data_IF_151062381326
#
_entry.id   IF_151062381326
#
_cell.length_a   1.000
_cell.length_b   1.000
_cell.length_c   1.000
_cell.angle_alpha   90.00
_cell.angle_beta   90.00
_cell.angle_gamma   90.00
#
_symmetry.space_group_name_H-M   'P 1'
#
loop_
_entity.id
_entity.type
_entity.pdbx_description
1 polymer ?
#
# COMPACT_ATOMS: atom_id res chain seq x y z
N UNK A 1 -31.11 27.35 8.61
CA UNK A 1 -30.03 26.29 8.65
C UNK A 1 -30.25 25.04 7.23
N UNK A 2 -29.56 25.19 6.62
CA UNK A 2 -29.63 24.33 5.39
C UNK A 2 -29.71 23.08 5.81
N UNK A 3 -29.64 22.23 5.34
CA UNK A 3 -29.58 20.81 5.79
C UNK A 3 -28.22 20.00 4.40
N UNK A 4 -27.15 20.27 4.95
CA UNK A 4 -25.39 19.31 4.78
C UNK A 4 -25.69 17.98 4.72
N UNK A 5 -26.42 17.56 3.88
CA UNK A 5 -26.87 16.28 2.82
C UNK A 5 -25.54 15.55 2.79
N UNK A 6 -24.46 16.22 2.20
CA UNK A 6 -22.99 16.23 2.47
C UNK A 6 -22.69 15.63 3.37
N UNK A 7 -22.44 16.50 4.21
CA UNK A 7 -22.00 16.12 5.94
C UNK A 7 -22.75 14.95 6.59
N UNK A 8 -24.01 14.71 6.17
CA UNK A 8 -24.89 13.77 6.85
C UNK A 8 -24.64 12.13 5.89
N UNK A 9 -24.19 12.31 5.16
CA UNK A 9 -24.10 11.09 4.36
C UNK A 9 -22.54 10.78 4.21
N UNK A 10 -21.44 11.70 5.08
CA UNK A 10 -20.00 11.68 5.58
C UNK A 10 -19.94 10.97 6.84
N UNK A 11 -20.90 11.14 7.43
CA UNK A 11 -21.27 11.00 8.98
C UNK A 11 -21.75 9.41 8.86
N UNK A 12 -22.37 8.77 7.95
CA UNK A 12 -22.92 7.38 8.09
C UNK A 12 -21.38 6.87 7.21
N UNK A 13 -20.41 7.49 6.76
CA UNK A 13 -19.25 6.42 6.64
C UNK A 13 -18.62 6.20 7.93
N UNK A 14 -18.57 4.58 8.44
CA UNK A 14 -17.87 4.42 9.61
C UNK A 14 -16.44 3.75 9.24
N UNK A 15 -15.63 3.91 9.34
CA UNK A 15 -14.34 3.73 9.41
C UNK A 15 -13.90 2.07 10.07
N UNK A 16 -14.53 0.97 9.32
CA UNK A 16 -14.55 -0.05 10.11
C UNK A 16 -13.23 -1.19 10.42
N UNK A 17 -12.39 -1.02 10.35
CA UNK A 17 -11.06 -1.42 10.15
C UNK A 17 -9.87 -0.65 9.14
N UNK A 18 -8.14 -1.44 9.65
CA UNK A 18 -7.05 -0.98 8.46
C UNK A 18 -6.31 -1.81 8.88
N UNK A 19 -5.08 -2.22 7.94
CA UNK A 19 -4.42 -2.92 7.93
C UNK A 19 -3.09 -2.01 7.69
N UNK A 20 -2.07 -1.78 8.13
CA UNK A 20 -1.33 -0.61 7.98
C UNK A 20 0.22 -2.20 7.68
N UNK A 21 0.93 -1.45 6.56
CA UNK A 21 1.81 -2.53 6.26
C UNK A 21 3.33 -0.98 6.33
N UNK A 22 4.32 -1.57 7.17
CA UNK A 22 5.76 -0.77 6.76
C UNK A 22 6.69 -1.49 6.24
N UNK A 23 6.65 -0.67 4.79
CA UNK A 23 7.70 -1.83 3.93
C UNK A 23 9.07 -0.86 4.05
N UNK A 24 10.40 -1.24 3.76
CA UNK A 24 11.82 -1.58 3.89
C UNK A 24 12.40 -2.02 2.76
N UNK A 25 12.54 -1.74 1.78
CA UNK A 25 13.33 -1.99 0.31
C UNK A 25 14.67 -1.92 0.25
N UNK A 26 15.23 -2.62 -0.69
CA UNK A 26 16.80 -2.15 -1.01
C UNK A 26 16.54 -1.26 -2.27
N UNK A 27 17.90 -1.27 -2.69
CA UNK A 27 18.41 0.50 -3.49
C UNK A 27 17.20 0.02 -5.09
N UNK A 28 17.26 -1.02 -5.19
CA UNK A 28 16.59 -1.77 -6.92
C UNK A 28 15.78 -2.49 -6.01
N UNK A 29 13.88 -2.14 -6.46
CA UNK A 29 12.71 -2.63 -6.35
C UNK A 29 11.51 -1.85 -7.14
N UNK A 30 10.75 -2.92 -7.22
CA UNK A 30 9.62 -3.17 -7.89
C UNK A 30 8.56 -4.04 -7.20
N UNK A 31 7.20 -3.18 -6.85
CA UNK A 31 6.48 -4.18 -6.08
C UNK A 31 4.82 -3.77 -6.81
N UNK A 32 4.32 -4.33 -7.27
CA UNK A 32 2.66 -4.41 -7.85
C UNK A 32 1.71 -5.06 -6.78
N UNK A 33 0.67 -4.52 -6.57
CA UNK A 33 -0.28 -4.55 -5.69
C UNK A 33 -0.91 -4.99 -6.71
N UNK A 34 -2.20 -5.69 -6.73
CA UNK A 34 -3.08 -6.79 -7.41
C UNK A 34 -3.75 -5.22 -6.77
N UNK A 35 -5.19 -4.92 -7.84
CA UNK A 35 -6.08 -3.82 -7.65
C UNK A 35 -7.02 -4.62 -6.10
N UNK A 36 -7.59 -3.82 -5.49
CA UNK A 36 -7.77 -4.31 -4.00
C UNK A 36 -9.14 -4.83 -4.08
N UNK A 37 -10.10 -4.61 -5.00
CA UNK A 37 -10.98 -5.75 -5.06
C UNK A 37 -11.03 -6.56 -5.48
N UNK A 38 -9.92 -7.43 -5.76
CA UNK A 38 -9.45 -8.49 -5.80
C UNK A 38 -9.10 -9.03 -4.72
N UNK A 39 -8.66 -8.09 -3.11
CA UNK A 39 -8.22 -8.83 -1.97
C UNK A 39 -9.48 -7.95 -1.15
N UNK A 40 -10.34 -7.42 -1.25
CA UNK A 40 -10.83 -6.99 -0.29
C UNK A 40 -11.89 -7.57 0.67
N UNK A 41 -12.44 -8.91 0.17
CA UNK A 41 -13.37 -9.71 0.23
C UNK A 41 -12.21 -10.77 1.97
N UNK A 42 -10.73 -10.56 1.49
CA UNK A 42 -9.93 -11.86 2.31
C UNK A 42 -9.79 -10.83 3.19
N UNK A 43 -9.25 -9.52 3.06
CA UNK A 43 -8.57 -8.62 4.11
C UNK A 43 -9.75 -7.99 5.03
N UNK A 44 -11.31 -7.33 4.44
CA UNK A 44 -12.03 -6.74 5.38
C UNK A 44 -13.55 -7.32 4.89
N UNK A 45 -13.84 -8.51 5.10
CA UNK A 45 -15.15 -9.20 4.70
C UNK A 45 -16.28 -8.55 4.59
N UNK A 46 -16.09 -7.85 5.57
CA UNK A 46 -17.91 -6.74 5.76
C UNK A 46 -17.35 -5.68 5.32
N UNK A 47 -16.33 -4.91 4.68
CA UNK A 47 -16.32 -3.69 4.28
C UNK A 47 -16.99 -3.44 2.82
N UNK A 48 -17.64 -2.40 2.98
CA UNK A 48 -18.20 -2.00 1.79
C UNK A 48 -17.87 -1.47 1.01
N UNK A 49 -16.68 -0.72 1.07
CA UNK A 49 -15.33 -0.44 0.18
C UNK A 49 -13.70 -0.36 1.07
N UNK A 50 -13.19 -0.66 0.17
CA UNK A 50 -11.67 -0.11 1.06
C UNK A 50 -10.95 0.67 -0.14
N UNK A 51 -9.94 1.33 0.60
CA UNK A 51 -9.03 2.57 -0.13
C UNK A 51 -7.56 1.65 0.51
N UNK A 52 -7.25 2.15 -0.41
CA UNK A 52 -5.14 1.66 -0.20
C UNK A 52 -4.60 3.28 -0.48
N UNK A 53 -4.00 3.66 0.17
CA UNK A 53 -2.77 4.52 0.32
C UNK A 53 -1.40 4.15 1.00
N UNK A 54 -0.42 4.72 0.66
CA UNK A 54 0.95 5.20 0.82
C UNK A 54 1.74 6.33 0.99
N UNK A 55 2.54 6.19 2.03
CA UNK A 55 3.59 7.18 2.36
C UNK A 55 4.64 6.75 2.23
N UNK A 56 5.20 7.32 1.39
CA UNK A 56 6.66 7.29 1.75
C UNK A 56 7.59 8.18 2.39
N UNK A 57 8.34 7.41 3.13
CA UNK A 57 9.08 8.44 4.35
C UNK A 57 10.07 8.70 4.35
N UNK A 58 10.77 7.79 3.58
CA UNK A 58 12.33 7.89 2.52
C UNK A 58 12.64 7.67 1.74
N UNK A 59 13.81 8.23 1.09
CA UNK A 59 14.44 7.41 -0.25
C UNK A 59 13.53 8.30 -1.58
N UNK A 60 13.56 7.82 -2.17
CA UNK A 60 12.45 8.43 -3.93
C UNK A 60 12.22 6.95 -4.39
N UNK A 61 11.18 7.20 -5.06
CA UNK A 61 10.28 6.52 -5.93
C UNK A 61 9.94 6.85 -7.14
N UNK A 62 8.84 5.49 -7.56
CA UNK A 62 7.98 6.29 -8.53
C UNK A 62 6.37 5.66 -8.44
N UNK A 63 5.28 6.10 -8.84
CA UNK A 63 4.04 5.04 -8.51
C UNK A 63 3.56 5.35 -9.94
N UNK A 64 3.03 3.81 -10.67
CA UNK A 64 2.75 3.83 -11.70
C UNK A 64 1.17 3.02 -11.54
N UNK A 65 0.20 3.55 -12.42
CA UNK A 65 -1.12 3.11 -12.56
C UNK A 65 -1.20 2.86 -13.57
N UNK A 66 -2.19 2.07 -14.27
CA UNK A 66 -2.58 1.87 -15.78
C UNK A 66 -3.13 2.65 -16.50
N UNK A 67 -2.73 3.80 -17.65
CA UNK A 67 -3.46 4.57 -18.22
C UNK A 67 -2.94 6.10 -17.90
N UNK A 68 -1.81 5.90 -16.59
CA UNK A 68 -1.72 7.28 -15.81
C UNK A 68 0.21 7.59 -16.16
N UNK A 69 0.59 8.61 -16.68
CA UNK A 69 2.22 9.19 -16.61
C UNK A 69 2.51 8.27 -15.13
N UNK A 70 3.98 8.04 -14.82
CA UNK A 70 4.69 7.83 -14.13
C UNK A 70 5.05 8.63 -12.89
N UNK A 71 4.71 8.99 -11.26
CA UNK A 71 4.76 10.01 -10.96
C UNK A 71 5.52 9.56 -10.24
N UNK A 72 6.82 10.36 -9.84
CA UNK A 72 7.97 10.75 -9.32
C UNK A 72 7.34 11.17 -7.48
N UNK A 73 8.23 10.65 -6.95
CA UNK A 73 7.86 10.61 -4.92
C UNK A 73 8.95 10.82 -4.91
N UNK A 74 8.53 11.84 -3.56
CA UNK A 74 9.56 11.94 -3.00
C UNK A 74 8.80 12.02 -1.57
N UNK A 75 10.24 11.89 0.06
CA UNK A 75 9.57 12.08 1.51
C UNK A 75 8.88 12.90 2.08
N UNK A 76 7.40 12.00 2.43
CA UNK A 76 6.22 13.30 2.52
C UNK A 76 5.32 12.72 1.63
N UNK A 77 5.61 12.98 0.66
CA UNK A 77 4.34 12.07 -0.29
C UNK A 77 3.23 11.17 0.06
N UNK A 78 2.02 11.54 -0.31
CA UNK A 78 0.87 10.20 -0.16
C UNK A 78 0.48 9.87 -1.14
N UNK A 79 0.11 8.96 -1.84
CA UNK A 79 -0.67 8.24 -2.88
C UNK A 79 -1.72 7.95 -2.38
N UNK A 80 -3.35 8.13 -2.63
CA UNK A 80 -4.34 7.78 -2.52
C UNK A 80 -5.09 6.76 -3.48
N UNK A 81 -5.18 5.73 -3.41
CA UNK A 81 -6.05 5.21 -4.23
C UNK A 81 -7.47 4.83 -3.93
N UNK A 82 -8.68 5.95 -4.04
CA UNK A 82 -9.92 5.66 -3.29
C UNK A 82 -10.68 4.04 -4.04
N UNK A 83 -10.16 3.91 -5.01
CA UNK A 83 -11.02 2.65 -5.57
C UNK A 83 -10.27 1.20 -5.71
N UNK A 84 -8.92 1.42 -4.38
CA UNK A 84 -7.90 0.48 -4.88
C UNK A 84 -7.42 -0.35 -6.25
N UNK A 85 -7.06 0.99 -7.07
CA UNK A 85 -6.56 0.87 -8.27
C UNK A 85 -5.41 0.10 -8.00
N UNK A 86 -5.21 -1.24 -8.84
CA UNK A 86 -3.46 -1.79 -9.29
C UNK A 86 -2.77 -0.93 -9.78
N UNK A 87 -1.61 -0.94 -8.82
CA UNK A 87 -0.49 -0.09 -9.24
C UNK A 87 0.64 -0.58 -9.03
N UNK A 88 2.18 -0.15 -9.44
CA UNK A 88 3.33 -0.27 -8.92
C UNK A 88 4.21 1.12 -8.22
N UNK A 89 4.54 0.21 -7.02
CA UNK A 89 5.71 1.46 -6.58
C UNK A 89 6.83 0.87 -6.98
N UNK A 90 7.76 1.55 -7.67
CA UNK A 90 9.21 1.27 -7.73
C UNK A 90 10.47 2.21 -7.23
N UNK A 91 11.80 1.95 -7.47
CA UNK A 91 13.30 2.69 -7.44
C UNK A 91 12.96 3.20 -9.04
N UNK A 92 12.54 2.42 -10.13
CA UNK A 92 13.12 2.75 -11.72
C UNK A 92 11.21 2.28 -12.11
N UNK A 93 10.45 3.03 -12.92
CA UNK A 93 9.07 2.85 -13.31
C UNK A 93 9.02 1.91 -14.99
N UNK A 94 10.80 1.23 -15.23
CA UNK A 94 10.67 0.60 -16.37
C UNK A 94 10.83 -0.66 -15.87
N UNK A 95 11.44 -1.16 -14.26
CA UNK A 95 11.91 -2.47 -14.08
C UNK A 95 10.31 -3.14 -14.03
N UNK A 96 10.77 -4.37 -14.17
CA UNK A 96 9.68 -5.65 -14.30
C UNK A 96 9.18 -5.59 -12.22
N UNK A 97 8.01 -5.56 -11.86
CA UNK A 97 7.69 -5.65 -10.50
C UNK A 97 7.37 -6.82 -10.50
N UNK A 98 7.83 -7.37 -9.04
CA UNK A 98 7.67 -8.56 -8.00
C UNK A 98 5.73 -8.31 -7.28
N UNK A 99 4.69 -9.83 -7.57
CA UNK A 99 4.12 -9.51 -7.14
C UNK A 99 3.69 -10.22 -5.83
N UNK A 100 3.02 -9.16 -5.28
CA UNK A 100 2.39 -9.38 -3.89
C UNK A 100 1.42 -11.16 -4.09
N UNK A 101 1.74 -12.06 -2.64
CA UNK A 101 0.92 -13.16 -3.17
C UNK A 101 -0.45 -12.85 -2.26
N UNK A 102 -1.66 -13.22 -3.08
CA UNK A 102 -2.80 -12.57 -2.05
C UNK A 102 -2.85 -13.64 -0.72
N UNK A 103 -2.73 -15.32 -1.09
CA UNK A 103 -2.59 -15.55 -0.10
C UNK A 103 -1.23 -15.21 1.27
N UNK A 104 -0.59 -14.43 1.16
CA UNK A 104 0.13 -13.72 1.65
C UNK A 104 -0.41 -12.89 2.50
N UNK A 105 -1.74 -12.14 2.14
CA UNK A 105 -2.16 -10.91 2.55
C UNK A 105 -2.87 -11.43 3.58
N UNK A 106 -3.84 -12.52 3.42
CA UNK A 106 -4.56 -12.84 3.98
C UNK A 106 -4.27 -13.63 5.69
N UNK A 107 -2.89 -14.47 4.87
CA UNK A 107 -2.93 -14.48 6.57
C UNK A 107 -1.55 -13.41 7.37
N UNK A 108 -1.40 -12.66 6.84
CA UNK A 108 -0.61 -11.28 7.73
C UNK A 108 -1.79 -10.23 8.00
N UNK A 109 -3.28 -9.99 7.53
CA UNK A 109 -4.06 -9.50 8.13
C UNK A 109 -4.55 -8.69 9.88
N UNK A 110 -4.53 -10.04 10.49
CA UNK A 110 -4.33 -10.35 12.05
C UNK A 110 -2.80 -9.70 12.83
N UNK A 111 -2.12 -9.32 12.07
CA UNK A 111 -0.82 -9.50 12.93
C UNK A 111 -0.72 -8.13 13.44
N UNK A 112 0.00 -7.83 14.85
CA UNK A 112 0.49 -6.76 15.14
C UNK A 112 0.51 -5.43 14.10
N UNK A 113 0.02 -4.44 14.42
CA UNK A 113 0.31 -3.03 13.44
C UNK A 113 1.43 -2.17 13.86
N UNK A 114 2.04 -1.62 13.14
CA UNK A 114 2.16 -2.21 11.18
C UNK A 114 2.84 -3.29 11.16
N UNK A 115 2.54 -4.36 10.46
CA UNK A 115 3.01 -5.28 9.80
C UNK A 115 4.40 -4.72 9.32
N UNK A 116 5.60 -5.10 9.69
CA UNK A 116 6.76 -4.72 8.93
C UNK A 116 6.90 -5.68 7.79
N UNK A 117 7.17 -5.22 6.42
CA UNK A 117 7.65 -6.18 5.50
C UNK A 117 9.12 -5.74 5.20
N UNK A 118 9.70 -6.33 5.09
CA UNK A 118 11.30 -6.53 4.53
C UNK A 118 11.96 -7.16 3.49
N UNK A 119 11.99 -6.38 2.61
CA UNK A 119 12.46 -7.31 1.16
C UNK A 119 13.92 -7.26 1.33
N UNK A 120 14.60 -8.58 0.83
CA UNK A 120 15.60 -9.11 0.78
C UNK A 120 16.26 -8.69 -0.72
N UNK A 121 15.75 -9.29 -1.42
CA UNK A 121 15.52 -8.95 -2.79
C UNK A 121 14.49 -9.00 -3.11
N UNK A 122 14.25 -8.44 -4.64
CA UNK A 122 12.87 -8.56 -5.56
C UNK A 122 11.96 -10.04 -5.53
N UNK A 123 12.68 -10.53 -4.84
CA UNK A 123 11.66 -12.10 -4.80
C UNK A 123 11.98 -12.69 -3.70
N UNK A 124 12.40 -12.52 -2.50
CA UNK A 124 12.67 -12.75 -1.05
C UNK A 124 12.38 -11.55 -0.19
N UNK A 125 11.24 -11.96 0.85
CA UNK A 125 10.46 -11.03 1.44
C UNK A 125 10.68 -11.98 2.73
N UNK A 126 10.51 -11.19 4.15
CA UNK A 126 10.20 -11.61 5.40
C UNK A 126 9.53 -10.55 6.73
N UNK A 127 9.06 -11.45 7.43
CA UNK A 127 8.35 -10.51 8.02
C UNK A 127 8.62 -10.54 9.87
N UNK A 128 7.79 -9.70 10.22
CA UNK A 128 7.57 -9.64 12.21
C UNK A 128 9.12 -8.86 12.19
N UNK A 129 10.00 -8.81 11.59
CA UNK A 129 11.44 -8.15 12.52
C UNK A 129 11.39 -6.87 11.46
N UNK A 130 11.46 -5.60 11.87
CA UNK A 130 11.76 -4.34 11.60
C UNK A 130 12.87 -4.85 10.86
N UNK A 131 12.88 -4.27 9.05
CA UNK A 131 14.60 -4.15 8.80
C UNK A 131 15.38 -3.12 9.81
N UNK A 132 16.78 -3.45 9.83
CA UNK A 132 17.36 -3.01 10.77
C UNK A 132 17.39 -1.34 9.90
N UNK A 133 17.49 -0.32 10.72
CA UNK A 133 17.87 0.90 9.76
C UNK A 133 19.17 0.96 9.32
N UNK A 134 18.70 0.85 7.74
CA UNK A 134 19.79 1.05 6.42
C UNK A 134 21.01 2.96 8.01
N UNK A 135 22.17 2.00 7.88
CA UNK A 135 23.19 2.87 8.44
C UNK A 135 23.23 4.42 7.38
N UNK A 136 23.33 4.87 7.62
CA UNK A 136 23.26 6.34 6.65
C UNK A 136 24.29 6.40 6.02
N UNK A 137 24.06 6.35 4.45
CA UNK A 137 24.60 6.42 3.36
C UNK A 137 24.52 8.29 3.04
#
# INVERSE_FOLDING_TARGET
MGIDTLSDVLRSVRLRGAVFYQLSLPADWAVEAPPLRDLAGLLFPDAEHVMEYHVLTRGSGWATVAGLAPVRLQPGDTIILPHGDGHVLSSDPSQQPARIDPAWVAATRDAPKPIPIVFHSQYEITWGEPAEPAENG
#
